data_IF_190102071562
#
_entry.id   IF_190102071562
#
_cell.length_a   1.000
_cell.length_b   1.000
_cell.length_c   1.000
_cell.angle_alpha   90.00
_cell.angle_beta   90.00
_cell.angle_gamma   90.00
#
_symmetry.space_group_name_H-M   'P 1'
#
loop_
_entity.id
_entity.type
_entity.pdbx_description
1 polymer ?
#
# COMPACT_ATOMS: atom_id res chain seq x y z
N UNK A 1 17.18 -2.81 -7.12
CA UNK A 1 17.22 -1.78 -8.02
C UNK A 1 17.49 -0.32 -7.61
N UNK A 2 18.33 0.21 -8.19
CA UNK A 2 18.60 1.67 -7.74
C UNK A 2 17.42 2.73 -8.80
N UNK A 3 17.26 3.31 -8.32
CA UNK A 3 15.75 4.54 -8.92
C UNK A 3 16.79 5.94 -9.69
N UNK A 4 16.76 5.99 -10.33
CA UNK A 4 16.75 7.75 -10.62
C UNK A 4 16.55 8.62 -10.47
N UNK A 5 17.34 9.52 -9.80
CA UNK A 5 16.77 10.84 -9.56
C UNK A 5 16.81 11.63 -10.57
N UNK A 6 16.17 12.94 -10.67
CA UNK A 6 16.03 13.88 -11.50
C UNK A 6 17.51 14.30 -11.80
N UNK A 7 18.53 14.20 -11.09
CA UNK A 7 19.80 14.69 -11.75
C UNK A 7 20.02 13.58 -12.15
N UNK A 8 20.31 12.43 -12.13
CA UNK A 8 20.79 11.13 -13.08
C UNK A 8 21.63 10.59 -12.11
N UNK A 9 21.73 10.78 -10.52
CA UNK A 9 21.77 9.90 -9.79
C UNK A 9 20.96 8.96 -9.13
N UNK A 10 21.81 7.87 -8.69
CA UNK A 10 21.10 6.92 -8.54
C UNK A 10 20.84 6.62 -6.76
N UNK A 11 19.70 6.20 -6.56
CA UNK A 11 19.54 5.75 -4.97
C UNK A 11 19.22 4.25 -4.95
N UNK A 12 19.59 4.13 -3.69
CA UNK A 12 19.92 2.70 -3.83
C UNK A 12 18.28 2.57 -2.65
N UNK A 13 17.72 1.69 -3.07
CA UNK A 13 16.08 1.00 -2.42
C UNK A 13 16.48 0.98 -1.07
N UNK A 14 17.39 0.88 -0.42
CA UNK A 14 17.72 0.93 1.68
C UNK A 14 17.35 2.17 1.79
N UNK A 15 18.20 3.47 0.89
CA UNK A 15 17.87 4.85 1.38
C UNK A 15 16.68 5.36 1.45
N UNK A 16 15.90 4.93 0.06
CA UNK A 16 14.67 5.40 -0.46
C UNK A 16 13.57 4.93 0.69
N UNK A 17 13.80 3.63 0.87
CA UNK A 17 12.75 2.70 1.79
C UNK A 17 13.19 2.26 2.72
N UNK A 18 14.40 3.65 3.65
CA UNK A 18 14.77 3.60 4.69
C UNK A 18 13.43 3.15 5.98
N UNK A 19 12.23 4.14 6.24
CA UNK A 19 11.06 3.72 6.61
C UNK A 19 10.91 2.34 7.50
N UNK A 20 10.67 1.41 5.93
CA UNK A 20 10.10 -0.03 6.24
C UNK A 20 11.17 -0.76 6.69
N UNK A 21 12.51 -0.57 6.43
CA UNK A 21 13.63 -1.56 6.56
C UNK A 21 13.49 -1.35 8.43
N UNK A 22 13.41 0.06 9.02
CA UNK A 22 13.71 0.14 10.05
C UNK A 22 12.55 -0.21 10.95
N UNK A 23 11.58 0.12 10.59
CA UNK A 23 10.10 -0.60 11.43
C UNK A 23 10.67 -1.93 11.07
N UNK A 24 10.52 -2.71 10.31
CA UNK A 24 10.73 -4.15 10.25
C UNK A 24 11.99 -4.88 10.81
N UNK A 25 13.24 -4.15 11.30
CA UNK A 25 14.13 -4.26 12.16
C UNK A 25 13.33 -4.19 13.83
N UNK A 26 12.91 -2.86 13.92
CA UNK A 26 12.28 -2.72 15.04
C UNK A 26 11.49 -3.57 15.69
N UNK A 27 10.74 -3.69 15.05
CA UNK A 27 9.62 -5.26 15.20
C UNK A 27 9.80 -6.30 15.08
N UNK A 28 11.09 -6.95 14.26
CA UNK A 28 11.82 -7.99 14.78
C UNK A 28 12.63 -8.50 15.83
N UNK A 29 13.04 -7.07 16.57
CA UNK A 29 13.65 -7.16 17.75
C UNK A 29 12.55 -7.35 18.77
N UNK A 30 11.80 -6.46 18.52
CA UNK A 30 10.82 -6.61 19.66
C UNK A 30 9.09 -6.18 19.18
N UNK A 31 8.27 -7.12 18.66
CA UNK A 31 6.89 -7.21 18.81
C UNK A 31 5.77 -6.75 19.57
N UNK A 32 6.51 -6.72 20.87
CA UNK A 32 5.34 -6.14 22.07
C UNK A 32 5.84 -5.05 21.94
N UNK A 33 5.23 -4.17 21.43
CA UNK A 33 5.28 -2.36 21.77
C UNK A 33 3.86 -1.61 21.60
N UNK A 34 3.78 -0.58 22.76
CA UNK A 34 2.60 -0.15 22.71
C UNK A 34 2.55 0.85 21.46
N UNK A 35 1.33 0.94 20.99
CA UNK A 35 0.88 1.34 20.00
C UNK A 35 1.46 3.22 19.89
N UNK A 36 1.42 3.65 21.19
CA UNK A 36 1.17 5.43 21.30
C UNK A 36 2.55 5.50 21.57
N UNK A 37 3.55 4.91 22.05
CA UNK A 37 5.24 5.02 22.04
C UNK A 37 5.39 5.04 20.81
N UNK A 38 4.83 4.15 19.70
CA UNK A 38 6.05 4.08 18.57
C UNK A 38 5.12 4.95 17.44
N UNK A 39 4.07 5.61 18.06
CA UNK A 39 3.72 6.60 16.90
C UNK A 39 4.61 7.77 17.41
N UNK A 40 4.87 7.86 18.17
CA UNK A 40 5.58 9.36 19.61
C UNK A 40 7.39 9.09 18.56
N UNK A 41 7.73 7.65 18.63
CA UNK A 41 9.03 7.26 18.59
C UNK A 41 8.73 8.22 16.65
N UNK A 42 7.44 7.26 15.71
CA UNK A 42 7.87 7.56 14.46
C UNK A 42 7.96 8.72 13.75
N UNK A 43 6.82 10.13 14.50
CA UNK A 43 6.78 11.13 14.63
C UNK A 43 8.07 11.65 14.84
N UNK A 44 9.08 11.67 15.62
CA UNK A 44 10.06 12.07 15.96
C UNK A 44 11.38 11.86 14.99
N UNK A 45 11.10 10.82 14.32
CA UNK A 45 12.14 10.27 13.40
C UNK A 45 11.99 10.98 12.19
N UNK A 46 10.71 10.96 11.80
CA UNK A 46 10.22 11.49 10.66
C UNK A 46 10.19 13.36 10.66
N UNK A 47 10.09 13.78 11.86
CA UNK A 47 10.52 15.34 12.27
C UNK A 47 11.89 15.73 11.96
N UNK A 48 12.50 14.49 12.10
CA UNK A 48 14.32 15.18 12.16
C UNK A 48 14.76 14.36 10.88
N UNK A 49 14.05 14.06 10.22
CA UNK A 49 14.55 13.42 9.01
C UNK A 49 14.18 14.70 7.84
N UNK A 50 12.61 14.84 7.82
CA UNK A 50 12.33 15.73 6.77
C UNK A 50 11.96 17.54 7.24
N UNK A 51 13.10 17.76 8.61
CA UNK A 51 13.26 18.53 9.28
C UNK A 51 12.06 19.55 9.75
N UNK A 52 10.78 18.96 10.26
CA UNK A 52 9.57 19.46 10.94
C UNK A 52 9.50 19.32 12.22
N UNK A 53 8.38 19.49 12.63
CA UNK A 53 7.82 19.26 14.47
C UNK A 53 7.35 18.18 13.91
N UNK A 54 7.49 17.39 15.62
CA UNK A 54 6.27 15.92 15.50
C UNK A 54 5.42 15.71 15.44
N UNK A 55 4.88 17.23 15.20
CA UNK A 55 3.27 17.44 15.46
C UNK A 55 2.96 17.48 13.59
N UNK A 56 3.28 17.89 12.96
CA UNK A 56 3.35 18.23 11.19
C UNK A 56 4.07 16.50 10.78
N UNK A 57 5.24 16.05 11.71
CA UNK A 57 5.61 14.82 11.08
C UNK A 57 4.55 13.90 10.94
N UNK A 58 3.52 13.98 12.13
CA UNK A 58 2.57 13.13 12.26
C UNK A 58 1.60 12.61 11.00
N UNK A 59 1.24 13.70 10.21
CA UNK A 59 0.89 13.75 9.15
C UNK A 59 2.03 12.83 8.28
N UNK A 60 2.75 12.85 7.96
CA UNK A 60 3.74 12.02 7.48
C UNK A 60 3.47 10.53 7.35
N UNK A 61 3.29 10.24 8.94
CA UNK A 61 3.09 8.94 9.18
C UNK A 61 2.04 8.65 8.68
N UNK A 62 0.95 9.18 9.24
CA UNK A 62 -0.59 8.91 8.84
C UNK A 62 -0.63 8.34 7.10
N UNK A 63 0.32 8.98 6.12
CA UNK A 63 0.14 8.73 4.90
C UNK A 63 0.81 7.52 5.06
N UNK A 64 2.16 7.35 5.52
CA UNK A 64 2.53 5.84 5.22
C UNK A 64 1.55 4.56 5.79
N UNK A 65 0.89 4.69 6.94
CA UNK A 65 0.04 4.06 7.88
C UNK A 65 -0.96 4.18 6.67
N UNK A 66 -1.64 5.12 5.72
CA UNK A 66 -2.94 4.55 5.24
C UNK A 66 -2.38 3.96 3.52
N UNK A 67 -1.68 4.20 2.96
CA UNK A 67 -0.93 3.94 1.78
C UNK A 67 -0.83 2.60 2.01
N UNK A 68 0.12 2.46 3.26
CA UNK A 68 0.35 0.32 3.74
C UNK A 68 -0.92 -0.17 3.73
N UNK A 69 -2.00 0.23 3.68
CA UNK A 69 -3.28 -0.49 4.01
C UNK A 69 -3.56 -0.81 2.68
N UNK A 70 -3.55 -0.53 1.25
CA UNK A 70 -3.64 -0.30 0.07
C UNK A 70 -3.26 -2.10 -0.37
N UNK A 71 -1.97 -2.16 -0.08
CA UNK A 71 -1.72 -3.47 -1.22
C UNK A 71 -1.80 -4.41 -0.14
N UNK A 72 -2.00 -4.51 0.83
CA UNK A 72 -2.55 -5.81 1.91
C UNK A 72 -4.14 -6.18 1.48
N UNK A 73 -4.69 -5.24 1.62
CA UNK A 73 -5.94 -5.36 1.14
C UNK A 73 -6.55 -5.63 -0.09
N UNK A 74 -5.92 -5.34 -1.30
CA UNK A 74 -5.99 -5.81 -2.94
C UNK A 74 -5.23 -7.42 -2.83
N UNK A 75 -4.19 -7.98 -2.16
CA UNK A 75 -3.16 -8.82 -2.24
C UNK A 75 -4.14 -9.94 -1.59
N UNK A 76 -4.93 -9.57 -0.55
CA UNK A 76 -5.85 -10.85 0.59
C UNK A 76 -7.13 -10.74 -0.19
N UNK A 77 -7.82 -9.57 -1.56
CA UNK A 77 -9.25 -10.46 -1.93
C UNK A 77 -8.96 -10.48 -2.64
N UNK A 78 -7.82 -10.27 -3.59
CA UNK A 78 -8.02 -10.76 -5.44
C UNK A 78 -7.18 -11.96 -5.57
N UNK A 79 -6.54 -12.66 -4.49
CA UNK A 79 -5.90 -13.73 -4.98
C UNK A 79 -4.17 -13.61 -4.94
N UNK A 80 -3.87 -13.90 -3.87
CA UNK A 80 -2.23 -13.86 -4.13
C UNK A 80 -2.42 -15.67 -3.34
N UNK A 81 -2.03 -16.36 -3.81
CA UNK A 81 -1.71 -17.56 -3.74
C UNK A 81 -0.66 -17.98 -3.25
N UNK A 82 -0.06 -18.63 -2.56
CA UNK A 82 0.94 -19.30 -1.92
C UNK A 82 2.27 -19.42 -3.01
N UNK A 83 3.42 -18.81 -2.26
CA UNK A 83 4.59 -18.60 -3.41
C UNK A 83 4.70 -18.31 -5.00
N UNK A 84 3.10 -17.61 -4.89
CA UNK A 84 3.64 -16.93 -6.52
C UNK A 84 3.48 -15.20 -6.44
N UNK A 85 4.66 -15.41 -6.42
CA UNK A 85 5.47 -14.43 -7.28
C UNK A 85 4.84 -13.37 -8.24
N UNK A 86 4.82 -14.27 -8.84
CA UNK A 86 4.19 -13.31 -10.22
C UNK A 86 2.55 -12.84 -10.19
N UNK A 87 2.02 -12.75 -9.26
CA UNK A 87 0.64 -12.94 -8.70
C UNK A 87 0.69 -10.96 -8.35
N UNK A 88 1.84 -11.21 -8.21
CA UNK A 88 2.30 -9.34 -6.94
C UNK A 88 2.27 -8.52 -8.36
N UNK A 89 2.35 -8.96 -10.02
CA UNK A 89 2.89 -8.10 -10.76
C UNK A 89 1.42 -7.58 -11.45
N UNK A 90 0.67 -6.21 -11.10
CA UNK A 90 -0.17 -5.72 -12.12
C UNK A 90 0.30 -5.91 -12.92
N UNK A 91 1.05 -5.50 -13.91
CA UNK A 91 1.31 -5.54 -15.36
C UNK A 91 0.93 -7.22 -15.75
N UNK A 92 0.92 -8.28 -14.96
CA UNK A 92 0.42 -9.61 -15.49
C UNK A 92 -1.11 -9.60 -15.52
N UNK A 93 -1.70 -8.73 -14.80
CA UNK A 93 -2.88 -8.67 -14.77
C UNK A 93 -3.47 -7.40 -15.76
N UNK A 94 -2.95 -6.99 -15.99
CA UNK A 94 -3.35 -6.01 -17.59
C UNK A 94 -3.29 -6.27 -18.62
N UNK A 95 -1.79 -7.02 -18.55
CA UNK A 95 -1.74 -8.08 -20.08
C UNK A 95 -2.29 -9.19 -19.87
N UNK A 96 -3.21 -9.69 -19.19
CA UNK A 96 -4.44 -10.82 -19.16
C UNK A 96 -5.97 -10.27 -19.83
N UNK A 97 -6.09 -9.27 -18.97
CA UNK A 97 -6.59 -8.16 -19.65
C UNK A 97 -6.74 -7.49 -21.12
N UNK A 98 -5.78 -7.43 -21.60
CA UNK A 98 -5.61 -6.39 -22.85
C UNK A 98 -5.77 -7.74 -23.86
N UNK A 99 -5.36 -8.81 -23.12
CA UNK A 99 -5.21 -10.54 -24.50
C UNK A 99 -5.26 -11.30 -23.88
N UNK A 100 -6.94 -11.35 -23.30
CA UNK A 100 -7.40 -12.59 -22.48
C UNK A 100 -7.21 -13.92 -23.87
N UNK A 101 -6.91 -13.83 -24.66
CA UNK A 101 -6.69 -15.34 -25.96
C UNK A 101 -5.38 -15.32 -25.80
N UNK A 102 -4.58 -14.75 -25.14
CA UNK A 102 -3.20 -15.36 -25.34
C UNK A 102 -2.75 -15.73 -23.69
N UNK A 103 -3.32 -15.63 -23.00
CA UNK A 103 -3.17 -15.96 -21.40
C UNK A 103 -4.23 -16.88 -20.59
N UNK A 104 -3.72 -17.93 -20.22
CA UNK A 104 -4.62 -18.80 -19.35
C UNK A 104 -5.11 -17.88 -18.14
N UNK A 105 -6.43 -17.74 -17.63
CA UNK A 105 -6.72 -17.17 -16.29
C UNK A 105 -6.19 -17.85 -15.65
N UNK A 106 -5.56 -17.05 -14.45
CA UNK A 106 -4.72 -17.56 -13.25
C UNK A 106 -5.74 -18.26 -12.52
N UNK A 107 -5.18 -19.33 -12.33
CA UNK A 107 -5.93 -20.05 -11.16
C UNK A 107 -6.79 -18.80 -9.96
N UNK A 108 -5.47 -18.47 -9.72
CA UNK A 108 -6.12 -17.54 -8.94
C UNK A 108 -6.53 -16.40 -8.44
N UNK A 109 -7.29 -16.57 -9.70
CA UNK A 109 -8.52 -15.66 -9.61
C UNK A 109 -9.98 -15.84 -9.10
N UNK A 110 -9.43 -17.62 -9.33
CA UNK A 110 -10.43 -18.20 -8.94
C UNK A 110 -10.85 -18.69 -7.67
N UNK A 111 -9.53 -18.59 -6.88
CA UNK A 111 -9.18 -19.24 -5.71
C UNK A 111 -9.40 -17.75 -4.39
N UNK A 112 -9.80 -16.66 -5.03
CA UNK A 112 -9.61 -15.70 -3.96
C UNK A 112 -9.76 -15.69 -2.69
N UNK A 113 -9.12 -15.00 -1.97
CA UNK A 113 -8.89 -15.01 -0.45
C UNK A 113 -10.42 -14.52 0.32
N UNK A 114 -11.18 -14.65 -0.74
CA UNK A 114 -12.82 -13.56 -0.08
C UNK A 114 -13.32 -14.66 0.99
N UNK A 115 -14.19 -14.39 1.49
CA UNK A 115 -15.24 -15.19 2.47
C UNK A 115 -15.96 -15.59 1.51
N UNK A 116 -16.26 -17.20 1.90
CA UNK A 116 -17.27 -18.29 1.30
C UNK A 116 -18.54 -17.44 1.19
N UNK A 117 -18.90 -17.78 -0.87
CA UNK A 117 -19.74 -17.11 -0.63
C UNK A 117 -19.96 -15.52 -1.60
N UNK A 118 -18.82 -15.16 -1.06
CA UNK A 118 -17.75 -13.83 -1.82
C UNK A 118 -16.95 -13.79 -2.51
N UNK A 119 -16.34 -14.88 -2.81
CA UNK A 119 -15.14 -15.03 -3.92
C UNK A 119 -15.29 -14.10 -4.92
N UNK A 120 -14.42 -14.09 -5.77
CA UNK A 120 -14.29 -13.37 -7.11
C UNK A 120 -15.52 -13.55 -8.28
N UNK A 121 -15.23 -15.07 -8.14
CA UNK A 121 -16.36 -15.73 -8.99
C UNK A 121 -17.66 -15.78 -8.31
N UNK A 122 -17.78 -15.94 -7.59
CA UNK A 122 -19.24 -16.03 -6.60
C UNK A 122 -19.64 -15.02 -6.47
N UNK A 123 -18.89 -13.25 -6.56
CA UNK A 123 -19.62 -12.15 -6.61
C UNK A 123 -20.05 -12.07 -7.91
N UNK A 124 -19.42 -12.52 -9.34
CA UNK A 124 -19.58 -12.03 -10.49
C UNK A 124 -21.10 -12.91 -10.83
N UNK A 125 -20.76 -14.33 -10.49
CA UNK A 125 -22.38 -15.11 -10.66
C UNK A 125 -23.50 -14.61 -10.02
N UNK A 126 -23.50 -14.09 -8.58
CA UNK A 126 -24.57 -13.44 -7.65
C UNK A 126 -24.97 -12.08 -8.72
N UNK A 127 -24.21 -11.63 -9.02
CA UNK A 127 -24.22 -10.16 -10.12
C UNK A 127 -25.07 -10.48 -11.26
N UNK A 128 -24.94 -11.87 -11.92
CA UNK A 128 -25.32 -11.71 -13.24
C UNK A 128 -26.34 -12.29 -12.79
N UNK A 129 -27.04 -13.11 -11.89
CA UNK A 129 -28.17 -13.62 -11.08
C UNK A 129 -29.15 -13.00 -10.56
N UNK A 130 -28.35 -11.57 -10.18
CA UNK A 130 -29.17 -10.79 -9.43
C UNK A 130 -29.51 -11.51 -8.15
N UNK A 131 -28.69 -12.07 -7.44
CA UNK A 131 -28.63 -12.76 -6.32
C UNK A 131 -28.34 -11.70 -5.10
N UNK A 132 -29.01 -11.98 -4.24
CA UNK A 132 -28.01 -10.84 -2.81
C UNK A 132 -26.86 -11.68 -2.00
N UNK A 133 -25.83 -10.87 -2.31
CA UNK A 133 -24.70 -10.53 -1.25
C UNK A 133 -24.74 -10.74 -0.07
N UNK A 134 -23.67 -11.36 0.64
CA UNK A 134 -23.43 -11.68 1.50
C UNK A 134 -21.69 -11.13 2.55
N UNK A 135 -20.98 -10.54 3.15
CA UNK A 135 -20.05 -10.27 3.77
C UNK A 135 -19.72 -9.34 2.93
N UNK A 136 -18.17 -9.31 3.10
CA UNK A 136 -17.12 -8.27 2.30
C UNK A 136 -17.66 -8.49 0.49
N UNK A 137 -17.72 -8.27 0.23
CA UNK A 137 -18.01 -7.51 -1.59
C UNK A 137 -16.55 -7.30 -1.91
N UNK A 138 -16.01 -7.59 -3.29
CA UNK A 138 -14.53 -7.31 -4.29
C UNK A 138 -15.03 -5.82 -3.88
N UNK A 139 -16.35 -4.72 -4.10
CA UNK A 139 -16.55 -3.24 -4.13
C UNK A 139 -16.27 -2.99 -2.59
N UNK A 140 -16.71 -3.27 -1.73
CA UNK A 140 -16.42 -2.56 -0.68
C UNK A 140 -14.53 -2.29 -0.37
N UNK A 141 -14.04 -4.11 -0.82
CA UNK A 141 -12.50 -3.36 -0.51
C UNK A 141 -11.86 -2.25 -1.68
N UNK A 142 -12.65 -2.65 -3.12
CA UNK A 142 -12.07 -0.88 -3.99
C UNK A 142 -12.53 0.52 -3.30
N UNK A 143 -13.98 0.15 -2.29
CA UNK A 143 -14.10 2.08 -1.35
C UNK A 143 -13.15 1.97 -0.56
N UNK A 144 -12.87 1.08 0.13
CA UNK A 144 -12.06 0.79 1.06
C UNK A 144 -10.12 0.88 0.86
N UNK A 145 -10.27 1.03 -0.34
CA UNK A 145 -8.39 1.14 -1.13
C UNK A 145 -8.43 2.74 -1.50
N UNK A 146 -9.75 3.23 -1.51
CA UNK A 146 -9.65 4.47 -2.48
C UNK A 146 -9.76 5.32 -1.40
N UNK A 147 -10.54 4.61 -0.25
CA UNK A 147 -10.58 6.13 0.83
C UNK A 147 -9.10 5.62 1.51
N UNK A 148 -8.77 4.82 1.83
CA UNK A 148 -6.85 4.83 2.50
C UNK A 148 -6.29 5.79 1.22
N UNK A 149 -5.94 5.80 0.01
CA UNK A 149 -5.38 6.12 -1.10
C UNK A 149 -5.64 8.05 -0.77
N UNK A 150 -7.53 8.07 -0.10
CA UNK A 150 -7.39 9.85 -0.30
C UNK A 150 -6.82 10.53 0.67
N UNK A 151 -7.06 9.10 2.30
CA UNK A 151 -6.64 9.63 3.41
C UNK A 151 -5.19 10.14 3.48
N UNK A 152 -4.18 9.22 2.65
CA UNK A 152 -2.76 9.24 2.46
C UNK A 152 -2.06 10.48 1.40
N UNK A 153 -2.74 10.68 0.46
CA UNK A 153 -2.67 12.14 -0.12
C UNK A 153 -3.02 13.47 0.95
N UNK A 154 -3.72 13.11 1.03
CA UNK A 154 -4.43 14.46 2.22
C UNK A 154 -3.86 14.77 3.60
N UNK A 155 -3.28 13.44 4.27
CA UNK A 155 -2.17 13.54 4.68
C UNK A 155 -0.54 13.92 4.40
N UNK A 156 -0.72 13.74 3.44
CA UNK A 156 1.39 14.22 2.99
C UNK A 156 0.78 15.75 1.76
N UNK A 157 -0.04 16.15 1.78
CA UNK A 157 -0.63 17.14 1.60
C UNK A 157 -0.43 18.30 2.92
N UNK A 158 -1.07 18.37 3.94
CA UNK A 158 -1.05 18.89 4.91
C UNK A 158 0.83 18.94 5.36
N UNK A 159 1.72 17.96 5.41
CA UNK A 159 3.17 17.99 5.86
C UNK A 159 3.81 19.13 4.97
N UNK A 160 3.63 19.34 3.63
CA UNK A 160 4.25 19.84 2.69
C UNK A 160 5.30 21.11 2.74
N UNK A 161 3.99 22.06 3.37
CA UNK A 161 4.28 23.64 3.61
C UNK A 161 5.51 23.45 4.85
N UNK A 162 5.66 22.32 5.88
CA UNK A 162 6.06 22.33 6.95
C UNK A 162 7.81 21.73 6.85
N UNK A 163 7.73 20.78 5.53
CA UNK A 163 8.71 20.49 5.10
C UNK A 163 9.89 21.51 5.27
N UNK A 164 11.81 21.10 5.94
CA UNK A 164 12.55 22.21 6.12
C UNK A 164 13.81 21.51 4.72
N UNK A 165 13.96 20.19 5.88
CA UNK A 165 14.71 19.10 4.99
C UNK A 165 14.15 18.02 4.25
N UNK A 166 15.42 17.28 3.10
CA UNK A 166 15.63 16.02 2.47
C UNK A 166 13.93 16.29 1.55
N UNK A 167 13.84 18.03 1.03
CA UNK A 167 12.45 18.22 0.44
C UNK A 167 12.54 17.40 -0.75
N UNK A 168 13.50 16.81 -1.62
CA UNK A 168 13.38 16.14 -3.12
C UNK A 168 12.89 14.70 -2.33
N UNK A 169 13.39 13.83 -1.44
CA UNK A 169 13.12 13.01 -0.63
C UNK A 169 11.31 13.10 -1.00
N UNK A 170 11.19 13.91 -0.09
CA UNK A 170 9.52 14.49 -0.12
C UNK A 170 9.04 15.00 -1.00
N UNK A 171 9.41 15.71 -2.08
CA UNK A 171 8.76 15.87 -3.49
C UNK A 171 8.09 14.13 -3.75
N UNK A 172 9.38 13.41 -3.57
CA UNK A 172 9.39 11.92 -4.36
C UNK A 172 8.09 11.11 -3.70
N UNK A 173 8.32 11.39 -2.12
CA UNK A 173 7.31 10.47 -1.26
C UNK A 173 5.96 10.97 -1.89
N UNK A 174 5.55 12.01 -1.71
CA UNK A 174 4.19 12.67 -2.21
C UNK A 174 4.00 12.62 -3.59
N UNK A 175 4.56 12.04 -4.36
CA UNK A 175 4.37 11.38 -5.63
C UNK A 175 4.08 9.45 -5.89
N UNK A 176 4.44 9.37 -4.75
CA UNK A 176 4.39 7.78 -4.76
C UNK A 176 3.10 7.38 -3.75
N UNK A 177 2.95 8.74 -3.39
CA UNK A 177 1.53 8.33 -2.86
C UNK A 177 0.07 8.35 -3.20
#
# INVERSE_FOLDING_TARGET
TADKLPNNEREFQLDRDWIWYQTWGRYAWNCHRDRTDEMGYWNHQLGKFYGTSDENASNIRVAYEESGEIAPKLLRRFGITEGNRQTLLLGMFMSQLVNPYKYTIYPGFYESCGPEGEKLIEYVEKEWKKQPHVGEMPLDIVAQVIEHGDKAVAAIDKAAGSVSSNKDEFARLQNDM
#
